data_IF_249977112046
#
_entry.id   IF_249977112046
#
_cell.length_a   1.000
_cell.length_b   1.000
_cell.length_c   1.000
_cell.angle_alpha   90.00
_cell.angle_beta   90.00
_cell.angle_gamma   90.00
#
_symmetry.space_group_name_H-M   'P 1'
#
loop_
_entity.id
_entity.type
_entity.pdbx_description
1 polymer ?
#
# COMPACT_ATOMS: atom_id res chain seq x y z
N UNK A 1 59.90 -47.66 19.06
CA UNK A 1 59.39 -48.06 17.89
C UNK A 1 59.03 -46.24 17.36
N UNK A 2 60.53 -46.18 16.82
CA UNK A 2 60.42 -45.01 16.25
C UNK A 2 59.94 -45.23 14.84
N UNK A 3 59.57 -44.16 14.60
CA UNK A 3 59.01 -44.20 12.99
C UNK A 3 58.98 -42.79 12.67
N UNK A 4 60.53 -42.43 11.90
CA UNK A 4 60.77 -41.13 11.06
C UNK A 4 60.05 -41.56 9.84
N UNK A 5 59.93 -40.38 9.58
CA UNK A 5 60.35 -40.29 7.75
C UNK A 5 58.74 -40.08 7.04
N UNK A 6 58.85 -38.91 6.02
CA UNK A 6 58.00 -38.66 5.69
C UNK A 6 57.88 -36.98 4.84
N UNK A 7 58.60 -36.68 4.45
CA UNK A 7 58.78 -35.78 2.80
C UNK A 7 58.29 -35.03 2.94
N UNK A 8 58.30 -33.10 3.52
CA UNK A 8 57.85 -31.72 3.30
C UNK A 8 58.77 -31.90 2.00
N UNK A 9 58.02 -31.53 0.84
CA UNK A 9 58.59 -31.03 -0.34
C UNK A 9 58.55 -29.60 -0.24
N UNK A 10 59.48 -28.56 0.06
CA UNK A 10 59.85 -28.05 -0.34
C UNK A 10 59.44 -27.09 -1.58
N UNK A 11 58.12 -26.21 -1.35
CA UNK A 11 58.05 -25.50 -2.64
C UNK A 11 59.00 -24.73 -3.29
N UNK A 12 59.52 -24.07 -4.17
CA UNK A 12 59.37 -23.03 -5.05
C UNK A 12 61.09 -22.34 -4.97
N UNK A 13 62.53 -23.19 -4.55
CA UNK A 13 63.10 -22.51 -5.07
C UNK A 13 63.57 -22.03 -6.43
N UNK A 14 63.08 -22.42 -7.51
CA UNK A 14 63.08 -22.22 -9.19
C UNK A 14 61.89 -21.45 -9.53
N UNK A 15 61.09 -21.10 -8.43
CA UNK A 15 60.54 -19.43 -9.20
C UNK A 15 61.36 -18.65 -8.63
N UNK A 16 62.10 -18.36 -7.99
CA UNK A 16 62.52 -17.16 -7.42
C UNK A 16 63.82 -16.58 -8.59
N UNK A 17 64.73 -17.17 -8.77
CA UNK A 17 65.52 -17.10 -9.77
C UNK A 17 65.42 -16.73 -11.40
N UNK A 18 63.77 -17.21 -11.38
CA UNK A 18 63.53 -17.23 -12.74
C UNK A 18 62.34 -15.71 -12.80
N UNK A 19 61.49 -15.33 -11.67
CA UNK A 19 60.99 -14.36 -11.75
C UNK A 19 61.95 -13.01 -11.78
N UNK A 20 63.33 -13.36 -11.03
CA UNK A 20 64.36 -12.01 -10.90
C UNK A 20 64.63 -11.73 -12.25
N UNK A 21 64.68 -13.12 -13.47
CA UNK A 21 65.76 -12.53 -14.51
C UNK A 21 64.59 -12.07 -15.46
N UNK A 22 63.10 -12.65 -15.25
CA UNK A 22 62.13 -12.23 -16.06
C UNK A 22 61.63 -10.63 -15.56
N UNK A 23 62.16 -10.67 -14.14
CA UNK A 23 61.66 -8.42 -13.77
C UNK A 23 62.88 -7.93 -14.55
N UNK A 24 63.76 -8.50 -14.96
CA UNK A 24 65.52 -7.43 -14.84
C UNK A 24 65.54 -8.32 -17.05
N UNK A 25 64.59 -8.62 -17.79
CA UNK A 25 64.08 -8.95 -18.88
C UNK A 25 63.44 -7.89 -19.17
N UNK A 26 62.27 -7.12 -18.88
CA UNK A 26 61.28 -5.89 -18.71
C UNK A 26 61.63 -4.73 -18.92
N UNK A 27 62.92 -4.77 -18.55
CA UNK A 27 63.09 -3.46 -18.41
C UNK A 27 63.03 -2.45 -16.75
N UNK A 28 63.60 -3.62 -15.75
CA UNK A 28 63.41 -3.00 -14.08
C UNK A 28 62.13 -2.28 -13.66
N UNK A 29 61.94 -2.31 -12.39
CA UNK A 29 61.16 -1.58 -11.78
C UNK A 29 60.15 -0.12 -12.53
N UNK A 30 60.98 0.34 -13.00
CA UNK A 30 60.74 1.43 -14.04
C UNK A 30 59.35 1.07 -14.82
N UNK A 31 59.80 0.02 -15.32
CA UNK A 31 58.52 -0.61 -16.55
C UNK A 31 57.44 -1.01 -15.55
N UNK A 32 57.56 -2.06 -14.46
CA UNK A 32 56.61 -2.65 -13.59
C UNK A 32 55.44 -1.56 -13.01
N UNK A 33 56.45 -0.50 -12.35
CA UNK A 33 55.58 0.74 -11.94
C UNK A 33 54.31 1.51 -12.96
N UNK A 34 55.13 1.74 -14.20
CA UNK A 34 54.26 2.16 -15.05
C UNK A 34 53.32 1.61 -15.55
N UNK A 35 53.25 0.17 -15.91
CA UNK A 35 51.83 -0.70 -15.83
C UNK A 35 50.87 -0.99 -15.00
N UNK A 36 51.51 -1.00 -13.51
CA UNK A 36 50.94 -1.06 -12.46
C UNK A 36 50.01 0.24 -12.56
N UNK A 37 50.71 1.67 -12.44
CA UNK A 37 50.21 3.08 -12.88
C UNK A 37 48.97 3.04 -13.92
N UNK A 38 49.05 2.33 -15.06
CA UNK A 38 48.27 2.15 -16.38
C UNK A 38 46.70 1.43 -15.97
N UNK A 39 47.23 0.12 -15.14
CA UNK A 39 46.00 -0.33 -14.80
C UNK A 39 44.76 0.16 -14.12
N UNK A 40 45.38 0.73 -13.14
CA UNK A 40 44.49 1.42 -11.95
C UNK A 40 42.91 2.23 -13.17
N UNK A 41 43.35 3.40 -14.12
CA UNK A 41 42.30 3.83 -14.43
C UNK A 41 41.46 2.86 -15.46
N UNK A 42 42.00 1.64 -16.23
CA UNK A 42 41.33 0.71 -16.60
C UNK A 42 40.59 -0.14 -15.52
N UNK A 43 40.78 -0.84 -15.00
CA UNK A 43 39.85 -0.85 -13.32
C UNK A 43 38.99 0.31 -12.72
N UNK A 44 38.79 1.61 -13.53
CA UNK A 44 37.83 2.35 -12.81
C UNK A 44 36.93 2.49 -13.53
N UNK A 45 37.64 2.09 -15.40
CA UNK A 45 36.53 2.38 -16.34
C UNK A 45 35.57 1.15 -16.43
N UNK A 46 36.68 -0.16 -16.11
CA UNK A 46 35.92 -1.28 -16.30
C UNK A 46 34.58 -1.53 -15.09
N UNK A 47 35.16 -0.90 -13.66
CA UNK A 47 34.29 -0.90 -12.54
C UNK A 47 33.10 0.28 -13.08
N UNK A 48 33.08 1.19 -13.10
CA UNK A 48 32.46 2.23 -13.72
C UNK A 48 31.25 1.83 -14.66
N UNK A 49 31.42 0.77 -15.65
CA UNK A 49 30.94 0.29 -16.71
C UNK A 49 30.04 -0.80 -15.96
N UNK A 50 30.51 -1.12 -14.77
CA UNK A 50 29.86 -2.68 -14.56
C UNK A 50 28.61 -1.90 -13.40
N UNK A 51 29.79 -0.61 -13.04
CA UNK A 51 28.18 -0.22 -11.66
C UNK A 51 27.22 0.34 -12.59
N UNK A 52 27.55 0.89 -13.66
CA UNK A 52 26.58 1.77 -14.74
C UNK A 52 25.27 0.62 -15.28
N UNK A 53 25.79 -0.40 -15.70
CA UNK A 53 25.00 -1.25 -15.84
C UNK A 53 24.21 -2.54 -14.78
N UNK A 54 24.67 -2.39 -13.88
CA UNK A 54 24.14 -2.84 -12.89
C UNK A 54 22.93 -1.82 -12.65
N UNK A 55 23.20 -1.09 -12.10
CA UNK A 55 22.17 0.14 -12.08
C UNK A 55 21.26 0.63 -13.13
N UNK A 56 21.26 0.63 -14.18
CA UNK A 56 20.81 0.52 -15.44
C UNK A 56 19.43 -0.62 -15.09
N UNK A 57 19.51 -1.47 -15.24
CA UNK A 57 19.12 -2.69 -15.11
C UNK A 57 18.19 -2.83 -13.67
N UNK A 58 18.63 -2.46 -12.84
CA UNK A 58 17.61 -1.89 -11.90
C UNK A 58 16.52 -1.42 -11.29
N UNK A 59 17.01 -0.40 -12.11
CA UNK A 59 15.84 1.17 -12.40
C UNK A 59 14.89 0.50 -13.36
N UNK A 60 15.17 0.34 -14.75
CA UNK A 60 14.10 -0.55 -15.58
C UNK A 60 12.96 -1.23 -15.05
N UNK A 61 13.73 -2.53 -14.05
CA UNK A 61 12.98 -3.54 -13.20
C UNK A 61 11.69 -2.68 -12.13
N UNK A 62 12.75 -1.58 -11.30
CA UNK A 62 11.83 -0.97 -10.53
C UNK A 62 10.64 0.02 -11.14
N UNK A 63 11.19 0.78 -12.09
CA UNK A 63 10.18 1.32 -12.93
C UNK A 63 8.84 0.64 -13.32
N UNK A 64 9.33 -0.09 -13.61
CA UNK A 64 7.59 -1.33 -14.51
C UNK A 64 6.76 -2.11 -13.22
N UNK A 65 7.98 -2.29 -12.31
CA UNK A 65 7.04 -3.22 -10.96
C UNK A 65 6.28 -1.94 -10.29
N UNK A 66 6.93 -0.54 -10.22
CA UNK A 66 6.40 0.74 -9.81
C UNK A 66 4.90 1.55 -10.90
N UNK A 67 5.05 0.76 -12.39
CA UNK A 67 4.07 1.90 -13.11
C UNK A 67 2.97 0.37 -12.83
N UNK A 68 3.65 -1.02 -12.50
CA UNK A 68 2.33 -2.07 -12.12
C UNK A 68 1.33 -1.90 -11.34
N UNK A 69 2.24 -1.28 -9.85
CA UNK A 69 1.66 -1.16 -8.81
C UNK A 69 0.69 0.59 -8.98
N UNK A 70 0.79 1.45 -9.79
CA UNK A 70 0.39 2.50 -9.79
C UNK A 70 -0.92 2.41 -10.33
N UNK A 71 -0.94 1.38 -11.30
CA UNK A 71 -2.21 1.31 -12.48
C UNK A 71 -3.06 0.63 -11.36
N UNK A 72 -2.65 -1.14 -10.75
CA UNK A 72 -3.42 -1.51 -10.21
C UNK A 72 -4.10 -1.09 -8.92
N UNK A 73 -3.18 0.67 -7.90
CA UNK A 73 -3.53 1.72 -7.22
C UNK A 73 -4.74 2.29 -7.43
N UNK A 74 -4.67 2.95 -9.02
CA UNK A 74 -6.04 3.60 -9.78
C UNK A 74 -6.63 2.67 -10.06
N UNK A 75 -7.00 1.86 -10.12
CA UNK A 75 -8.09 0.31 -10.55
C UNK A 75 -8.66 0.39 -9.33
N UNK A 76 -7.99 0.03 -7.77
CA UNK A 76 -8.40 0.39 -6.67
C UNK A 76 -9.12 1.24 -5.89
N UNK A 77 -8.86 2.63 -6.48
CA UNK A 77 -9.44 3.78 -6.37
C UNK A 77 -10.79 4.00 -7.14
N UNK A 78 -10.94 3.37 -8.24
CA UNK A 78 -11.56 3.32 -8.80
C UNK A 78 -12.81 2.34 -8.48
N UNK A 79 -12.24 1.60 -7.91
CA UNK A 79 -12.92 0.69 -7.90
C UNK A 79 -13.60 0.82 -6.25
N UNK A 80 -13.35 1.01 -5.35
CA UNK A 80 -13.62 1.74 -4.12
C UNK A 80 -14.79 2.62 -4.40
N UNK A 81 -14.36 3.82 -5.35
CA UNK A 81 -15.33 5.07 -5.64
C UNK A 81 -16.79 4.32 -6.23
N UNK A 82 -16.36 3.96 -7.24
CA UNK A 82 -17.48 3.43 -8.06
C UNK A 82 -18.28 2.56 -7.04
N UNK A 83 -17.54 1.77 -6.30
CA UNK A 83 -18.36 0.88 -4.97
C UNK A 83 -19.32 1.58 -4.25
N UNK A 84 -19.05 2.66 -3.23
CA UNK A 84 -19.30 3.70 -2.77
C UNK A 84 -20.68 4.63 -3.23
N UNK A 85 -20.54 5.29 -4.46
CA UNK A 85 -21.18 5.85 -5.21
C UNK A 85 -22.58 4.49 -5.56
N UNK A 86 -22.76 3.57 -5.87
CA UNK A 86 -23.33 2.63 -6.20
C UNK A 86 -24.28 1.87 -4.89
N UNK A 87 -23.41 1.86 -3.68
CA UNK A 87 -24.01 2.19 -2.49
C UNK A 87 -25.05 3.25 -2.09
N UNK A 88 -23.85 4.56 -2.50
CA UNK A 88 -24.84 5.51 -1.94
C UNK A 88 -25.96 5.76 -3.06
N UNK A 89 -25.96 5.74 -4.22
CA UNK A 89 -27.28 5.88 -5.02
C UNK A 89 -28.28 4.70 -4.51
N UNK A 90 -28.38 3.47 -4.06
CA UNK A 90 -28.94 2.46 -4.06
C UNK A 90 -29.73 3.12 -2.32
N UNK A 91 -28.65 3.13 -1.43
CA UNK A 91 -29.32 3.74 -0.18
C UNK A 91 -29.96 5.43 -0.02
N UNK A 92 -29.70 6.29 -1.47
CA UNK A 92 -30.35 7.61 -1.47
C UNK A 92 -32.16 7.25 -1.95
N UNK A 93 -31.99 6.05 -2.84
CA UNK A 93 -33.42 6.05 -3.49
C UNK A 93 -34.04 4.98 -2.51
N UNK A 94 -33.46 3.81 -1.90
CA UNK A 94 -34.09 3.02 -0.69
C UNK A 94 -34.95 4.25 0.36
N UNK A 95 -34.37 4.93 0.87
CA UNK A 95 -34.59 5.68 1.73
C UNK A 95 -35.55 7.43 1.75
N UNK A 96 -35.77 7.28 -0.35
CA UNK A 96 -36.64 8.50 -0.41
C UNK A 96 -37.87 8.13 0.02
N UNK A 97 -38.95 8.59 0.59
CA UNK A 97 -40.44 8.44 1.36
C UNK A 97 -41.20 8.33 -0.49
N UNK A 98 -41.90 7.22 -0.55
CA UNK A 98 -42.70 6.99 -1.44
C UNK A 98 -43.44 8.65 -1.40
N UNK A 99 -43.39 9.53 -2.61
CA UNK A 99 -44.16 10.45 -2.88
C UNK A 99 -44.84 10.09 -3.52
N UNK A 100 -46.28 9.69 -2.68
CA UNK A 100 -47.62 9.13 -3.34
C UNK A 100 -48.20 10.55 -3.78
N UNK A 101 -48.15 10.99 -5.13
CA UNK A 101 -48.92 12.27 -5.91
C UNK A 101 -50.44 11.97 -5.86
N UNK A 102 -50.89 12.45 -4.80
CA UNK A 102 -52.34 11.99 -4.49
C UNK A 102 -52.92 12.57 -6.05
N UNK A 103 -52.72 12.57 -7.06
CA UNK A 103 -53.49 13.03 -8.07
C UNK A 103 -54.97 12.07 -7.97
N UNK A 104 -56.27 13.27 -8.61
CA UNK A 104 -57.28 12.43 -8.44
C UNK A 104 -57.99 11.34 -8.89
N UNK A 105 -58.42 10.26 -8.38
CA UNK A 105 -58.48 9.76 -8.90
C UNK A 105 -59.92 9.22 -10.64
N UNK A 106 -59.36 8.42 -11.57
CA UNK A 106 -60.46 7.67 -12.08
C UNK A 106 -59.97 6.69 -13.19
N UNK A 107 -58.25 6.97 -13.38
CA UNK A 107 -58.12 6.11 -14.65
C UNK A 107 -56.28 5.65 -14.74
N UNK A 108 -55.96 5.77 -14.00
CA UNK A 108 -54.18 5.73 -13.87
C UNK A 108 -54.09 4.10 -12.97
N UNK A 109 -54.46 3.68 -12.43
CA UNK A 109 -54.24 2.52 -11.85
C UNK A 109 -52.72 1.02 -11.90
N UNK A 110 -52.94 1.77 -13.68
CA UNK A 110 -51.64 0.45 -14.65
C UNK A 110 -50.78 1.16 -14.97
N UNK A 111 -50.53 2.84 -14.97
CA UNK A 111 -49.56 3.53 -15.02
C UNK A 111 -48.60 3.29 -13.88
N UNK A 112 -49.25 3.29 -12.94
CA UNK A 112 -48.72 3.42 -11.42
C UNK A 112 -47.77 1.74 -11.10
N UNK A 113 -48.60 1.07 -11.12
CA UNK A 113 -47.89 -0.20 -11.33
C UNK A 113 -46.73 -0.61 -12.13
N UNK A 114 -46.71 -0.07 -13.36
CA UNK A 114 -45.44 -0.40 -13.84
C UNK A 114 -44.44 0.18 -13.64
N UNK A 115 -44.70 1.97 -13.69
CA UNK A 115 -43.82 2.63 -12.74
C UNK A 115 -42.68 2.22 -11.56
N UNK A 116 -43.52 1.68 -10.92
CA UNK A 116 -42.93 0.98 -9.45
C UNK A 116 -42.07 -0.41 -9.52
N UNK A 117 -42.65 -1.07 -10.57
CA UNK A 117 -42.48 -2.24 -11.09
C UNK A 117 -40.41 -2.08 -11.57
N UNK A 118 -40.48 -0.55 -12.52
CA UNK A 118 -39.50 -0.38 -13.18
C UNK A 118 -38.36 0.09 -12.36
N UNK A 119 -38.32 0.53 -11.31
CA UNK A 119 -38.04 1.53 -10.32
C UNK A 119 -37.33 0.48 -9.57
N UNK A 120 -38.05 -0.83 -8.98
CA UNK A 120 -37.46 -1.91 -8.41
C UNK A 120 -36.40 -2.60 -8.98
N UNK A 121 -36.16 -2.62 -10.35
CA UNK A 121 -35.51 -3.94 -11.49
C UNK A 121 -34.25 -2.76 -11.72
N UNK A 122 -34.53 -1.13 -11.28
CA UNK A 122 -32.94 -0.76 -11.23
C UNK A 122 -32.64 -0.41 -9.89
N UNK A 123 -32.99 -0.51 -8.69
CA UNK A 123 -32.51 -0.81 -7.59
C UNK A 123 -31.38 -2.29 -7.26
N UNK A 124 -32.05 -3.43 -7.52
CA UNK A 124 -31.74 -4.54 -7.48
C UNK A 124 -30.45 -4.42 -8.25
N UNK A 125 -30.66 -3.82 -9.98
CA UNK A 125 -29.33 -3.52 -10.50
C UNK A 125 -27.91 -2.69 -9.77
N UNK A 126 -28.41 -2.01 -9.11
CA UNK A 126 -27.42 -1.19 -8.47
C UNK A 126 -26.89 -1.87 -7.24
N UNK A 127 -27.27 -2.52 -6.93
CA UNK A 127 -27.05 -3.91 -5.52
C UNK A 127 -26.47 -4.81 -6.26
N UNK A 128 -26.41 -5.31 -7.28
CA UNK A 128 -26.65 -6.49 -8.03
C UNK A 128 -24.46 -5.65 -8.41
N UNK A 129 -24.58 -4.46 -8.80
CA UNK A 129 -23.15 -3.88 -9.55
C UNK A 129 -22.07 -3.66 -8.26
N UNK A 130 -23.00 -3.43 -6.77
CA UNK A 130 -22.45 -3.17 -5.53
C UNK A 130 -21.18 -4.58 -4.87
N UNK A 131 -22.58 -5.47 -4.76
CA UNK A 131 -21.51 -6.77 -5.05
C UNK A 131 -20.98 -7.35 -5.42
N UNK A 132 -20.72 -7.03 -7.23
CA UNK A 132 -19.92 -7.23 -8.16
C UNK A 132 -18.56 -6.70 -7.98
N UNK A 133 -18.71 -5.34 -7.49
CA UNK A 133 -17.53 -4.67 -7.45
C UNK A 133 -16.74 -4.86 -5.98
N UNK A 134 -17.79 -5.20 -4.96
CA UNK A 134 -17.19 -5.74 -3.70
C UNK A 134 -16.31 -7.47 -4.14
N UNK A 135 -16.62 -7.74 -4.61
CA UNK A 135 -16.33 -9.15 -4.66
C UNK A 135 -14.75 -8.48 -5.72
N UNK A 136 -14.69 -7.70 -6.46
CA UNK A 136 -13.44 -7.33 -7.28
C UNK A 136 -12.45 -6.70 -6.80
N UNK A 137 -12.96 -5.85 -5.43
CA UNK A 137 -12.34 -5.14 -4.66
C UNK A 137 -11.47 -6.41 -3.70
N UNK A 138 -12.75 -6.76 -3.26
CA UNK A 138 -11.73 -8.27 -2.21
C UNK A 138 -10.41 -9.39 -3.24
N UNK A 139 -10.84 -9.67 -3.96
CA UNK A 139 -9.78 -10.18 -4.87
C UNK A 139 -8.19 -9.72 -4.85
N UNK A 140 -8.36 -8.34 -5.27
CA UNK A 140 -7.57 -7.48 -5.19
C UNK A 140 -6.56 -6.93 -3.83
N UNK A 141 -7.34 -7.58 -2.71
CA UNK A 141 -6.83 -6.71 -1.45
C UNK A 141 -6.14 -8.19 -0.97
N UNK A 142 -5.06 -8.08 -0.10
CA UNK A 142 -4.26 -9.28 0.82
C UNK A 142 -5.38 -9.38 1.93
N UNK A 143 -5.93 -10.81 2.13
CA UNK A 143 -6.99 -11.20 3.59
C UNK A 143 -5.46 -10.66 5.12
N UNK A 144 -4.15 -10.96 4.45
CA UNK A 144 -3.54 -11.46 5.67
C UNK A 144 -3.01 -9.67 6.15
N UNK A 145 -3.15 -8.73 5.51
CA UNK A 145 -2.78 -7.18 5.24
C UNK A 145 -3.59 -6.52 6.73
N UNK A 146 -3.04 -6.53 7.43
CA UNK A 146 -3.94 -5.36 8.66
C UNK A 146 -4.33 -4.27 8.17
N UNK A 147 -4.65 -3.73 6.95
CA UNK A 147 -5.05 -2.41 6.64
C UNK A 147 -6.66 -3.10 5.47
N UNK A 148 -5.63 -4.44 5.17
CA UNK A 148 -6.91 -4.51 3.86
C UNK A 148 -7.50 -5.29 4.62
N UNK A 149 -7.88 -6.25 5.44
CA UNK A 149 -9.01 -7.01 6.26
C UNK A 149 -9.63 -5.51 6.77
N UNK A 150 -9.03 -4.54 6.94
CA UNK A 150 -10.32 -3.97 7.86
C UNK A 150 -10.74 -3.24 6.36
N UNK A 151 -10.31 -3.04 5.17
CA UNK A 151 -11.30 -2.98 4.22
C UNK A 151 -11.95 -3.37 3.44
N UNK A 152 -11.37 -5.03 4.09
CA UNK A 152 -12.41 -5.80 3.40
C UNK A 152 -13.66 -6.09 4.15
N UNK A 153 -13.40 -5.60 5.31
CA UNK A 153 -14.51 -5.75 6.37
C UNK A 153 -15.83 -4.74 6.42
N UNK A 154 -14.83 -3.45 6.02
CA UNK A 154 -15.77 -2.33 5.89
C UNK A 154 -16.79 -2.69 4.50
N UNK A 155 -16.42 -3.13 3.08
CA UNK A 155 -17.08 -3.47 2.08
C UNK A 155 -17.80 -4.59 2.35
N UNK A 156 -17.73 -5.52 3.08
CA UNK A 156 -18.39 -6.71 3.43
C UNK A 156 -19.80 -6.06 3.75
N UNK A 157 -19.53 -5.15 4.89
CA UNK A 157 -20.22 -4.59 6.13
C UNK A 157 -21.53 -4.08 5.68
N UNK A 158 -20.49 -2.96 4.20
CA UNK A 158 -21.82 -2.22 3.58
C UNK A 158 -22.25 -3.08 2.53
N UNK A 159 -21.93 -3.92 1.77
CA UNK A 159 -22.86 -4.98 0.67
C UNK A 159 -24.03 -5.88 2.11
N UNK A 160 -23.62 -5.84 2.77
CA UNK A 160 -24.72 -6.46 3.64
C UNK A 160 -25.93 -6.09 4.58
N UNK A 161 -25.48 -4.29 4.55
CA UNK A 161 -26.34 -3.20 5.43
C UNK A 161 -27.29 -3.16 4.22
N UNK A 162 -28.70 -4.08 4.29
CA UNK A 162 -29.79 -3.59 3.56
C UNK A 162 -30.72 -2.33 4.36
N UNK A 163 -30.22 -1.99 5.87
CA UNK A 163 -31.01 -1.16 6.50
C UNK A 163 -29.76 -0.27 7.60
N UNK A 164 -29.61 0.55 7.10
CA UNK A 164 -28.58 1.17 7.41
C UNK A 164 -29.14 2.45 7.91
N UNK A 165 -28.87 3.37 9.43
CA UNK A 165 -29.01 4.81 9.07
C UNK A 165 -28.74 5.56 8.30
N UNK A 166 -28.62 6.66 7.68
CA UNK A 166 -27.89 7.58 6.83
C UNK A 166 -26.43 8.09 7.34
N UNK A 167 -26.47 8.13 8.35
CA UNK A 167 -25.56 8.50 9.27
C UNK A 167 -24.10 7.52 9.30
N UNK A 168 -25.00 5.83 9.67
CA UNK A 168 -24.05 5.13 9.83
C UNK A 168 -23.28 4.68 8.29
N UNK A 169 -24.03 4.75 7.27
CA UNK A 169 -23.73 4.60 6.16
C UNK A 169 -22.25 5.75 5.79
N UNK A 170 -22.70 6.80 5.80
CA UNK A 170 -21.59 7.87 5.99
C UNK A 170 -19.84 7.83 6.82
N UNK A 171 -20.70 7.13 8.13
CA UNK A 171 -19.66 6.97 8.76
C UNK A 171 -18.67 5.57 8.48
N UNK A 172 -19.28 4.75 7.91
CA UNK A 172 -18.62 3.53 7.28
C UNK A 172 -17.66 3.78 6.06
N UNK A 173 -18.32 4.43 5.12
CA UNK A 173 -17.97 5.64 3.71
C UNK A 173 -16.31 6.49 4.09
N UNK A 174 -16.65 7.12 5.13
CA UNK A 174 -15.68 8.27 5.43
C UNK A 174 -14.57 6.72 6.13
N UNK A 175 -14.28 5.62 7.04
CA UNK A 175 -13.75 5.00 7.09
C UNK A 175 -13.12 3.92 6.50
N UNK A 176 -13.74 3.76 5.25
CA UNK A 176 -13.59 3.25 4.10
C UNK A 176 -12.27 4.00 3.02
N UNK A 177 -12.39 5.38 3.26
CA UNK A 177 -11.86 6.10 2.73
C UNK A 177 -10.57 6.21 2.71
N UNK A 178 -10.64 6.20 4.91
CA UNK A 178 -9.32 6.38 5.45
C UNK A 178 -8.66 5.32 5.45
N UNK A 179 -9.04 4.40 5.99
CA UNK A 179 -8.63 2.84 5.65
C UNK A 179 -7.60 3.05 4.24
N UNK A 180 -8.35 3.41 3.14
CA UNK A 180 -7.79 2.90 1.86
C UNK A 180 -6.94 4.22 1.70
N UNK A 181 -6.61 5.39 2.38
CA UNK A 181 -5.07 6.00 2.28
C UNK A 181 -4.37 5.59 2.91
N UNK A 182 -4.50 5.21 3.84
CA UNK A 182 -3.51 4.23 4.89
C UNK A 182 -3.02 3.21 3.79
N UNK A 183 -3.90 2.20 2.87
CA UNK A 183 -2.95 1.51 1.82
C UNK A 183 -2.33 2.00 1.28
N UNK A 184 -2.80 3.07 0.43
CA UNK A 184 -2.13 3.58 -0.85
C UNK A 184 -1.12 4.58 -0.41
N UNK A 185 -0.75 4.99 1.03
CA UNK A 185 0.72 5.25 1.96
C UNK A 185 1.65 4.46 2.30
N UNK A 186 1.14 3.15 2.90
CA UNK A 186 1.99 2.17 2.80
C UNK A 186 2.81 1.03 1.50
N UNK A 187 1.52 1.65 0.51
CA UNK A 187 2.23 0.99 -0.32
C UNK A 187 3.12 1.54 -1.39
N UNK A 188 3.07 2.94 -1.29
CA UNK A 188 3.92 4.00 -1.65
C UNK A 188 5.07 3.92 -1.07
N UNK A 189 5.35 4.03 0.21
CA UNK A 189 6.46 3.84 1.16
C UNK A 189 7.12 3.06 0.52
N UNK A 190 6.48 1.36 0.45
CA UNK A 190 6.94 0.27 -0.24
C UNK A 190 7.74 0.49 -1.79
N UNK A 191 7.04 0.95 -2.10
CA UNK A 191 7.75 1.24 -3.73
C UNK A 191 8.78 2.03 -3.54
N UNK A 192 8.88 2.98 -2.29
CA UNK A 192 10.46 4.41 -2.39
C UNK A 192 11.38 2.85 -1.66
N UNK A 193 11.04 1.86 -0.75
CA UNK A 193 11.65 1.54 -0.60
C UNK A 193 12.40 0.23 -1.35
N UNK A 194 11.91 -0.19 -2.37
CA UNK A 194 12.40 -0.97 -3.10
C UNK A 194 13.51 -0.33 -3.96
N UNK A 195 13.03 1.01 -4.47
CA UNK A 195 13.46 1.77 -5.21
C UNK A 195 15.04 2.49 -4.52
N UNK A 196 14.73 2.70 -3.26
CA UNK A 196 15.80 3.43 -2.88
C UNK A 196 17.30 2.56 -2.63
N UNK A 197 16.93 1.40 -2.88
CA UNK A 197 18.62 0.36 -2.71
C UNK A 197 19.20 -0.02 -1.64
N UNK A 198 20.20 -0.45 -1.28
CA UNK A 198 20.58 -0.80 0.07
C UNK A 198 20.56 0.18 1.32
N UNK A 199 21.08 1.05 1.31
CA UNK A 199 21.10 2.30 2.06
C UNK A 199 20.08 2.81 2.21
N UNK A 200 19.12 2.93 1.94
CA UNK A 200 17.82 3.50 1.91
C UNK A 200 16.97 2.43 3.13
N UNK A 201 16.97 1.35 2.70
CA UNK A 201 16.53 0.20 3.03
C UNK A 201 17.23 0.48 4.63
N UNK A 202 18.51 0.26 4.89
CA UNK A 202 18.95 0.32 6.36
C UNK A 202 18.71 1.88 6.90
N UNK A 203 18.57 2.60 6.60
CA UNK A 203 17.76 3.83 6.90
C UNK A 203 16.42 4.09 7.25
N UNK A 204 15.33 3.45 6.56
CA UNK A 204 13.79 3.72 6.90
C UNK A 204 13.35 2.34 7.64
N UNK A 205 14.43 1.70 7.94
CA UNK A 205 13.42 -0.06 8.48
C UNK A 205 12.67 0.28 10.10
N UNK A 206 13.11 1.98 10.49
CA UNK A 206 12.64 2.30 11.98
C UNK A 206 11.46 2.79 11.75
N UNK A 207 11.41 3.58 9.88
CA UNK A 207 9.97 4.16 9.88
C UNK A 207 8.56 3.18 9.00
N UNK A 208 9.34 1.56 8.67
CA UNK A 208 8.10 0.52 8.77
C UNK A 208 6.99 0.24 10.23
N UNK A 209 8.28 -0.16 11.06
CA UNK A 209 7.87 -0.36 12.66
C UNK A 209 6.83 0.68 12.94
N UNK A 210 6.84 2.00 13.07
CA UNK A 210 6.92 3.42 13.23
C UNK A 210 5.43 3.23 12.34
N UNK A 211 5.22 3.00 11.50
CA UNK A 211 3.74 3.12 10.69
C UNK A 211 3.30 2.01 10.68
N UNK A 212 3.68 0.85 11.52
CA UNK A 212 2.59 -0.15 11.70
C UNK A 212 1.88 0.11 13.48
N UNK A 213 2.75 0.82 13.95
CA UNK A 213 1.98 1.70 15.57
C UNK A 213 1.21 2.14 15.18
N UNK A 214 1.50 3.13 14.62
CA UNK A 214 0.90 4.83 14.26
C UNK A 214 -0.70 4.02 13.73
N UNK A 215 -0.56 3.25 12.57
CA UNK A 215 -1.60 2.25 12.02
C UNK A 215 -2.52 1.74 13.03
N UNK A 216 -2.05 0.76 13.72
CA UNK A 216 -2.49 0.18 15.33
C UNK A 216 -3.10 0.87 15.95
N UNK A 217 -2.42 2.29 16.39
CA UNK A 217 -3.34 3.35 17.25
C UNK A 217 -4.31 3.93 16.55
N UNK A 218 -4.62 4.12 15.01
CA UNK A 218 -5.28 4.93 14.54
C UNK A 218 -6.95 3.85 14.28
N UNK A 219 -6.25 2.80 14.09
CA UNK A 219 -7.16 1.43 14.20
C UNK A 219 -8.26 1.56 15.59
N UNK A 220 -7.77 1.58 17.01
CA UNK A 220 -8.15 1.36 17.90
C UNK A 220 -8.72 2.85 18.76
N UNK A 221 -8.40 4.16 17.71
CA UNK A 221 -9.10 5.53 17.64
C UNK A 221 -9.90 5.48 16.38
N UNK A 222 -9.85 6.76 15.83
CA UNK A 222 -10.66 7.27 15.22
C UNK A 222 -11.00 6.32 13.67
N UNK A 223 -9.90 5.03 13.24
CA UNK A 223 -10.61 4.09 12.35
C UNK A 223 -10.84 3.14 12.79
N UNK A 224 -11.22 3.10 14.31
CA UNK A 224 -12.31 2.01 14.80
C UNK A 224 -13.49 1.50 13.86
N UNK A 225 -13.74 -0.08 13.44
CA UNK A 225 -14.90 -0.36 12.63
C UNK A 225 -15.96 -0.71 13.22
N UNK A 226 -15.64 -1.18 14.50
CA UNK A 226 -16.44 -1.98 15.36
C UNK A 226 -18.20 -1.02 15.08
N UNK A 227 -18.06 0.20 16.27
CA UNK A 227 -19.20 1.10 16.41
C UNK A 227 -19.74 1.33 14.89
N UNK A 228 -19.28 1.51 13.40
CA UNK A 228 -20.47 1.74 12.48
C UNK A 228 -20.54 0.75 11.68
N UNK A 229 -20.16 -0.69 11.75
CA UNK A 229 -20.42 -1.88 11.43
C UNK A 229 -21.51 -2.49 12.24
N UNK A 230 -21.38 -2.27 13.65
CA UNK A 230 -22.86 -2.57 14.55
C UNK A 230 -23.80 -1.50 14.35
N UNK A 231 -23.63 -0.56 14.13
CA UNK A 231 -24.90 0.33 13.92
C UNK A 231 -25.40 0.10 12.20
N UNK A 232 -24.95 -0.50 11.60
CA UNK A 232 -25.33 -0.87 10.23
C UNK A 232 -26.00 -2.10 10.41
N UNK A 233 -25.82 -2.76 11.34
CA UNK A 233 -27.00 -4.34 11.84
C UNK A 233 -26.04 -5.41 11.38
N UNK A 234 -25.00 -5.43 10.92
CA UNK A 234 -23.91 -6.24 11.22
C UNK A 234 -23.92 -7.23 12.50
N UNK A 235 -23.47 -8.67 12.66
CA UNK A 235 -23.46 -9.17 13.48
C UNK A 235 -22.37 -9.37 14.17
N UNK A 236 -22.20 -9.26 15.18
CA UNK A 236 -20.69 -9.33 15.89
C UNK A 236 -19.85 -10.30 15.78
N UNK A 237 -20.58 -11.23 15.23
CA UNK A 237 -19.95 -12.65 15.10
C UNK A 237 -19.15 -12.78 13.93
N UNK A 238 -18.61 -11.87 13.16
CA UNK A 238 -17.52 -11.26 12.82
C UNK A 238 -16.44 -11.05 13.23
N UNK A 239 -15.89 -12.15 14.07
CA UNK A 239 -14.82 -12.05 14.80
C UNK A 239 -13.37 -11.93 14.70
N UNK A 240 -13.30 -10.30 14.29
CA UNK A 240 -11.95 -9.64 14.28
C UNK A 240 -10.83 -9.80 15.07
N UNK A 241 -11.48 -11.03 16.11
CA UNK A 241 -10.67 -10.76 17.58
C UNK A 241 -9.31 -11.61 18.15
N UNK A 242 -9.31 -12.37 17.07
CA UNK A 242 -8.28 -13.12 16.90
C UNK A 242 -6.48 -12.96 17.21
N UNK A 243 -6.52 -11.17 17.75
CA UNK A 243 -5.04 -11.05 18.23
C UNK A 243 -4.69 -9.60 18.51
N UNK A 244 -5.74 -9.60 19.09
CA UNK A 244 -5.82 -7.78 19.85
C UNK A 244 -5.62 -7.48 21.08
N UNK A 245 -4.73 -7.04 21.70
CA UNK A 245 -4.18 -6.68 23.42
C UNK A 245 -5.38 -6.28 23.68
N UNK A 246 -5.60 -5.48 24.83
CA UNK A 246 -6.65 -5.32 26.16
C UNK A 246 -6.61 -3.79 25.47
N UNK A 247 -7.87 -2.54 25.18
CA UNK A 247 -7.97 -1.69 24.85
C UNK A 247 -7.80 -0.41 26.38
N UNK A 248 -7.29 -0.93 26.88
CA UNK A 248 -6.57 0.35 28.08
C UNK A 248 -4.95 1.14 28.39
N UNK A 249 -5.16 2.43 28.03
CA UNK A 249 -3.61 3.16 27.64
C UNK A 249 -3.42 3.11 26.19
N UNK A 250 -4.16 4.51 25.37
CA UNK A 250 -3.62 4.84 24.38
C UNK A 250 -4.02 6.22 24.55
N UNK A 251 -3.84 7.39 25.01
CA UNK A 251 -4.42 8.60 24.75
C UNK A 251 -2.99 9.66 23.98
N UNK A 252 -2.43 8.89 23.10
CA UNK A 252 -1.47 9.59 22.08
C UNK A 252 -1.71 10.33 20.67
N UNK A 253 -0.73 11.76 20.83
CA UNK A 253 -1.19 12.89 19.80
C UNK A 253 -1.25 11.92 18.91
N UNK A 254 -2.01 12.67 17.57
CA UNK A 254 -2.18 12.20 16.28
C UNK A 254 -1.33 12.70 15.53
N UNK A 255 -0.83 11.38 15.11
CA UNK A 255 1.05 12.06 13.66
C UNK A 255 0.67 13.00 12.93
N UNK A 256 1.47 13.92 12.71
CA UNK A 256 1.44 15.01 12.74
C UNK A 256 0.88 15.82 11.40
N UNK A 257 0.70 14.40 10.15
CA UNK A 257 -0.08 14.62 9.18
C UNK A 257 -1.23 14.58 9.33
N UNK A 258 -1.67 14.08 9.80
CA UNK A 258 -3.37 14.03 10.30
C UNK A 258 -3.82 14.67 10.92
N UNK A 259 -3.71 15.77 11.55
CA UNK A 259 -3.91 17.32 11.64
C UNK A 259 -4.02 17.72 10.90
N UNK A 260 -5.67 18.01 10.82
CA UNK A 260 -6.55 19.15 9.70
C UNK A 260 -5.10 20.57 10.09
N UNK A 261 -4.71 21.41 9.06
CA UNK A 261 -3.75 22.46 9.05
C UNK A 261 -4.74 23.28 10.30
N UNK A 262 -4.03 23.96 11.08
CA UNK A 262 -4.82 24.88 11.98
C UNK A 262 -5.12 25.85 11.11
N UNK A 263 -6.47 26.18 11.35
CA UNK A 263 -6.53 27.72 10.46
C UNK A 263 -5.62 28.89 10.11
N UNK A 264 -5.56 29.41 9.42
CA UNK A 264 -4.18 30.06 9.36
C UNK A 264 -4.92 31.50 9.95
N UNK A 265 -4.38 31.97 11.46
CA UNK A 265 -5.23 33.17 12.06
C UNK A 265 -5.89 34.09 11.19
N UNK A 266 -7.25 34.21 11.21
CA UNK A 266 -7.92 35.44 10.35
C UNK A 266 -7.03 36.73 10.07
N UNK A 267 -6.61 37.17 9.28
CA UNK A 267 -6.37 38.44 9.13
C UNK A 267 -6.87 39.30 8.94
N UNK A 268 -7.16 40.50 9.77
CA UNK A 268 -7.84 41.47 10.17
C UNK A 268 -7.69 42.20 9.09
N UNK A 269 -9.04 42.35 8.47
CA UNK A 269 -8.15 44.01 7.86
C UNK A 269 -7.76 44.88 8.33
N UNK A 270 -6.93 45.80 7.56
CA UNK A 270 -7.34 47.30 7.97
C UNK A 270 -7.84 47.79 8.17
N UNK A 271 -8.07 48.86 9.54
CA UNK A 271 -9.30 49.46 9.86
C UNK A 271 -9.41 50.56 8.58
N UNK A 272 -10.33 50.77 7.44
CA UNK A 272 -10.91 51.56 6.87
C UNK A 272 -10.49 53.38 7.43
#
# INVERSE_FOLDING_TARGET
>A
MDVEGGFLARPGLLSRAMFQEFAHALGGYDFASKVALAMVPLFGVIGGALASWWVAGRNVYINSITAERSKWLEKLRTSISTFQGAISTYNFRHNMPDVVETTDATDTSDVIKTNAAVDQTKLYEQLERATQLASNIQLQLNPEGAVDKNIIALVRGLSIARHGSNRALTAVDDLLTLHSQWLLKAEWQKVKWEAGGFWYRLWNWFDEDNRRVAYKAFVRGRGAIREPLLALGGSADLDWRSGGPNPKLVTEKAPCWLRKPKPAPATVPPAI
#
